data_IF_707901459211
#
_entry.id   IF_707901459211
#
_cell.length_a   1.000
_cell.length_b   1.000
_cell.length_c   1.000
_cell.angle_alpha   90.00
_cell.angle_beta   90.00
_cell.angle_gamma   90.00
#
_symmetry.space_group_name_H-M   'P 1'
#
loop_
_entity.id
_entity.type
_entity.pdbx_description
1 polymer ?
#
# COMPACT_ATOMS: atom_id res chain seq x y z
N UNK A 1 11.93 -15.64 -34.49
CA UNK A 1 11.91 -16.56 -32.91
C UNK A 1 10.43 -16.84 -33.23
N UNK A 2 10.22 -18.19 -33.16
CA UNK A 2 8.96 -18.76 -32.79
C UNK A 2 8.94 -19.09 -30.97
N UNK A 3 8.21 -18.26 -30.60
CA UNK A 3 7.42 -18.50 -29.31
C UNK A 3 7.17 -20.06 -29.27
N UNK A 4 7.55 -20.93 -28.06
CA UNK A 4 7.31 -22.27 -28.35
C UNK A 4 5.78 -22.51 -27.25
N UNK A 5 5.09 -23.00 -27.87
CA UNK A 5 4.07 -22.76 -27.11
C UNK A 5 4.00 -23.83 -25.45
N UNK A 6 4.35 -24.48 -25.76
CA UNK A 6 4.95 -25.33 -24.37
C UNK A 6 5.41 -24.29 -23.05
N UNK A 7 6.35 -23.24 -23.64
CA UNK A 7 6.60 -22.16 -22.59
C UNK A 7 5.94 -21.30 -22.35
N UNK A 8 4.97 -20.51 -23.15
CA UNK A 8 4.29 -20.12 -23.16
C UNK A 8 2.83 -20.63 -21.79
N UNK A 9 2.83 -21.86 -22.18
CA UNK A 9 1.61 -22.76 -21.43
C UNK A 9 2.69 -22.68 -19.71
N UNK A 10 3.84 -23.24 -19.66
CA UNK A 10 4.78 -22.98 -18.61
C UNK A 10 4.37 -21.90 -17.62
N UNK A 11 4.95 -20.68 -18.50
CA UNK A 11 5.01 -19.30 -18.21
C UNK A 11 3.26 -19.18 -17.73
N UNK A 12 2.54 -19.17 -18.16
CA UNK A 12 0.83 -18.60 -17.86
C UNK A 12 0.55 -19.73 -16.54
N UNK A 13 1.22 -21.22 -16.43
CA UNK A 13 0.40 -21.70 -15.58
C UNK A 13 1.58 -21.40 -14.06
N UNK A 14 2.93 -21.06 -14.00
CA UNK A 14 3.79 -20.07 -13.46
C UNK A 14 3.24 -18.86 -12.56
N UNK A 15 3.33 -18.19 -13.44
CA UNK A 15 2.15 -16.47 -13.62
C UNK A 15 0.57 -17.09 -12.70
N UNK A 16 0.20 -17.97 -13.05
CA UNK A 16 -1.14 -18.39 -12.42
C UNK A 16 -1.12 -18.46 -10.83
N UNK A 17 0.12 -19.41 -11.01
CA UNK A 17 -0.05 -20.04 -9.35
C UNK A 17 0.71 -19.28 -8.24
N UNK A 18 1.72 -17.87 -8.70
CA UNK A 18 1.76 -16.53 -8.46
C UNK A 18 1.33 -15.98 -8.15
N UNK A 19 0.17 -15.34 -9.06
CA UNK A 19 -0.76 -14.40 -8.79
C UNK A 19 -1.96 -14.82 -7.69
N UNK A 20 -2.01 -16.11 -7.51
CA UNK A 20 -2.98 -17.13 -6.71
C UNK A 20 -2.63 -16.86 -4.95
N UNK A 21 -1.26 -17.34 -5.38
CA UNK A 21 -0.78 -17.27 -4.15
C UNK A 21 -0.37 -16.00 -3.13
N UNK A 22 0.20 -15.01 -4.23
CA UNK A 22 0.42 -13.92 -3.68
C UNK A 22 -0.84 -12.47 -3.54
N UNK A 23 -1.74 -13.05 -3.95
CA UNK A 23 -2.79 -11.99 -4.08
C UNK A 23 -3.43 -12.10 -2.68
N UNK A 24 -3.92 -11.20 -2.17
CA UNK A 24 -5.10 -11.06 -0.89
C UNK A 24 -4.23 -11.81 0.09
N UNK A 25 -3.04 -11.10 0.51
CA UNK A 25 -1.76 -11.67 1.26
C UNK A 25 -1.98 -11.19 2.96
N UNK A 26 -2.46 -12.42 3.61
CA UNK A 26 -2.97 -12.03 5.38
C UNK A 26 -4.30 -11.41 5.11
N UNK A 27 -4.77 -11.86 4.25
CA UNK A 27 -6.51 -11.47 4.98
C UNK A 27 -7.52 -12.56 4.18
N UNK A 28 -8.91 -12.49 5.30
CA UNK A 28 -9.94 -13.36 4.76
C UNK A 28 -10.74 -12.83 3.52
N UNK A 29 -11.43 -13.63 2.99
CA UNK A 29 -12.58 -13.42 1.76
C UNK A 29 -13.18 -12.87 2.05
N UNK A 30 -13.62 -12.67 3.25
CA UNK A 30 -14.74 -11.73 3.68
C UNK A 30 -14.31 -10.14 3.24
N UNK A 31 -13.27 -10.14 4.16
CA UNK A 31 -11.88 -8.84 4.29
C UNK A 31 -12.15 -8.87 2.34
N UNK A 32 -11.70 -9.20 1.54
CA UNK A 32 -11.20 -9.18 0.11
C UNK A 32 -13.01 -8.76 -0.21
N UNK A 33 -14.30 -9.17 0.06
CA UNK A 33 -15.23 -9.24 -0.66
C UNK A 33 -15.97 -7.85 -0.24
N UNK A 34 -16.05 -7.61 1.09
CA UNK A 34 -16.69 -6.34 1.78
C UNK A 34 -16.17 -5.28 1.04
N UNK A 35 -17.04 -3.79 1.09
CA UNK A 35 -17.25 -2.65 0.98
C UNK A 35 -16.50 -1.99 1.58
N UNK A 36 -15.42 -1.21 0.79
CA UNK A 36 -14.19 -0.14 1.67
C UNK A 36 -14.74 1.17 1.39
N UNK A 37 -14.01 2.22 1.95
CA UNK A 37 -14.24 3.42 1.09
C UNK A 37 -13.43 3.57 0.73
N UNK A 38 -13.91 4.80 -0.83
CA UNK A 38 -12.84 4.96 -2.15
C UNK A 38 -13.21 3.01 -3.39
N UNK A 39 -14.09 2.33 -2.81
CA UNK A 39 -14.27 1.15 -3.43
C UNK A 39 -15.31 1.63 -5.01
N UNK A 40 -15.76 3.18 -4.63
CA UNK A 40 -17.09 3.44 -5.71
C UNK A 40 -16.60 4.18 -6.66
N UNK A 41 -15.22 4.51 -5.88
CA UNK A 41 -14.68 5.63 -7.29
C UNK A 41 -14.38 4.83 -8.26
N UNK A 42 -14.27 3.78 -8.78
CA UNK A 42 -13.88 2.63 -9.46
C UNK A 42 -14.97 2.21 -9.87
N UNK A 43 -15.15 1.85 -11.15
CA UNK A 43 -16.68 0.94 -12.16
C UNK A 43 -15.60 -0.29 -12.72
N UNK A 44 -16.42 -1.85 -12.35
CA UNK A 44 -15.85 -2.83 -12.69
C UNK A 44 -15.96 -2.48 -14.46
N UNK A 45 -15.23 -3.15 -15.37
CA UNK A 45 -13.91 -4.14 -14.95
C UNK A 45 -12.55 -3.56 -14.55
N UNK A 46 -12.19 -4.24 -13.28
CA UNK A 46 -10.92 -3.87 -12.65
C UNK A 46 -10.23 -4.98 -12.30
N UNK A 47 -8.75 -5.06 -11.68
CA UNK A 47 -7.99 -5.83 -10.63
C UNK A 47 -7.81 -5.21 -9.43
N UNK A 48 -8.43 -6.21 -8.24
CA UNK A 48 -8.77 -5.66 -7.08
C UNK A 48 -7.63 -7.05 -6.38
N UNK A 49 -6.63 -6.22 -5.35
CA UNK A 49 -6.04 -6.87 -4.08
C UNK A 49 -6.33 -6.32 -2.65
N UNK A 50 -6.53 -7.10 -1.99
CA UNK A 50 -6.58 -6.50 0.07
C UNK A 50 -5.32 -7.48 0.52
N UNK A 51 -4.34 -6.81 0.51
CA UNK A 51 -3.49 -7.37 1.52
C UNK A 51 -3.62 -6.51 3.25
N UNK A 52 -3.21 -7.12 3.77
CA UNK A 52 -3.69 -7.08 5.70
C UNK A 52 -2.64 -7.60 6.79
N UNK A 53 -2.47 -6.96 7.87
CA UNK A 53 -1.83 -6.98 8.90
C UNK A 53 -2.30 -6.95 10.55
N UNK A 54 -2.50 -7.64 11.16
CA UNK A 54 -2.49 -7.50 12.40
C UNK A 54 -1.64 -6.88 13.22
N UNK A 55 -2.17 -5.50 14.07
CA UNK A 55 -1.23 -4.64 14.61
C UNK A 55 -1.58 -5.09 16.66
N UNK A 56 -1.34 -5.11 17.28
CA UNK A 56 -1.55 -5.33 18.78
C UNK A 56 -1.46 -4.08 19.53
N UNK A 57 -1.94 -2.83 18.83
CA UNK A 57 -2.34 -1.58 19.21
C UNK A 57 -3.48 -0.93 18.85
N UNK A 58 -4.09 -0.23 19.50
CA UNK A 58 -5.28 0.64 18.85
C UNK A 58 -4.70 1.56 18.05
N UNK A 59 -6.23 1.62 16.90
CA UNK A 59 -5.88 2.60 16.01
C UNK A 59 -5.46 3.96 16.37
N UNK A 60 -5.69 4.53 17.33
CA UNK A 60 -5.43 5.71 17.43
C UNK A 60 -3.68 5.83 17.73
N UNK A 61 -3.01 4.88 17.87
CA UNK A 61 -1.65 4.56 17.84
C UNK A 61 -1.00 4.17 16.16
N UNK A 62 -1.70 3.71 15.73
CA UNK A 62 -0.81 3.34 14.81
C UNK A 62 -1.45 4.26 13.48
N UNK A 63 -2.24 4.97 13.18
CA UNK A 63 -3.10 6.15 12.24
C UNK A 63 -1.39 6.95 12.31
N UNK A 64 -1.19 7.55 13.08
CA UNK A 64 -0.13 8.30 12.79
C UNK A 64 1.07 8.31 11.81
N UNK A 65 1.24 6.85 11.52
CA UNK A 65 2.44 6.05 10.83
C UNK A 65 1.60 6.30 9.39
N UNK A 66 -0.07 5.58 9.62
CA UNK A 66 -0.32 6.19 8.36
C UNK A 66 -0.48 7.08 7.42
N UNK A 67 -1.01 8.18 8.27
CA UNK A 67 -0.83 9.46 7.61
C UNK A 67 0.51 9.98 7.51
N UNK A 68 1.63 9.67 7.61
CA UNK A 68 2.90 10.39 7.39
C UNK A 68 3.36 9.57 6.07
N UNK A 69 2.49 8.58 5.75
CA UNK A 69 3.10 7.89 4.47
C UNK A 69 3.70 8.68 3.23
N UNK A 70 4.63 8.72 2.98
CA UNK A 70 4.96 9.30 1.81
C UNK A 70 6.36 9.43 1.60
N UNK A 71 7.31 9.34 0.50
CA UNK A 71 8.54 9.29 0.36
C UNK A 71 9.40 11.04 0.67
N UNK A 72 8.35 12.07 0.11
CA UNK A 72 8.49 13.49 1.01
C UNK A 72 8.34 13.62 2.46
N UNK A 73 7.20 12.33 2.99
CA UNK A 73 7.74 12.43 4.41
C UNK A 73 8.11 10.93 5.51
N UNK A 74 7.17 10.55 6.29
CA UNK A 74 7.75 9.50 7.11
C UNK A 74 8.32 8.52 6.07
N UNK A 75 8.24 8.21 4.90
CA UNK A 75 9.05 7.33 4.26
C UNK A 75 7.61 6.24 3.76
N UNK A 76 7.78 5.24 2.96
CA UNK A 76 6.68 4.05 2.86
C UNK A 76 7.18 3.09 3.55
N UNK A 77 7.91 2.77 4.25
CA UNK A 77 8.02 1.82 5.25
C UNK A 77 8.37 0.25 4.57
N UNK A 78 9.44 0.64 3.52
CA UNK A 78 9.95 -0.54 2.92
C UNK A 78 11.21 -1.18 3.44
N UNK A 79 11.93 -2.07 3.79
CA UNK A 79 12.87 -1.93 3.98
C UNK A 79 14.04 -1.57 3.28
N UNK A 80 15.03 -0.12 3.93
CA UNK A 80 15.91 0.89 3.81
C UNK A 80 16.65 -0.07 1.95
N UNK A 81 17.45 -1.22 1.91
CA UNK A 81 18.06 -2.26 1.62
C UNK A 81 17.31 -2.28 0.05
N UNK A 82 15.95 -2.37 -0.25
CA UNK A 82 15.34 -2.19 -1.36
C UNK A 82 14.65 -1.13 -2.14
N UNK A 83 14.62 -0.20 -1.22
CA UNK A 83 14.66 1.15 -1.72
C UNK A 83 16.01 1.74 -2.21
N UNK A 84 17.08 1.15 -1.52
CA UNK A 84 18.79 1.75 -2.51
C UNK A 84 18.26 1.12 -3.19
N UNK A 85 18.15 -0.25 -3.36
CA UNK A 85 18.67 -1.02 -4.33
C UNK A 85 17.69 -0.93 -5.74
N UNK A 86 16.30 -0.12 -5.82
CA UNK A 86 15.67 0.56 -6.65
C UNK A 86 15.57 1.86 -7.02
N UNK A 87 16.79 2.52 -6.04
CA UNK A 87 17.38 3.92 -6.81
C UNK A 87 16.59 5.09 -5.59
N UNK A 88 15.58 4.67 -4.32
CA UNK A 88 14.80 5.39 -3.62
C UNK A 88 15.76 5.57 -2.55
N UNK A 89 16.83 6.45 -2.37
CA UNK A 89 17.14 6.70 -1.48
C UNK A 89 16.98 7.98 -0.45
N UNK A 90 16.01 6.79 0.62
CA UNK A 90 15.31 7.79 1.46
C UNK A 90 15.11 6.75 3.05
N UNK A 91 15.63 7.39 3.79
CA UNK A 91 15.37 6.56 4.87
C UNK A 91 14.12 6.62 5.82
N UNK A 92 13.38 6.10 5.72
CA UNK A 92 11.86 5.76 6.42
C UNK A 92 11.94 6.11 8.33
N UNK A 93 10.73 7.11 7.93
CA UNK A 93 11.25 7.69 9.48
C UNK A 93 10.39 6.78 10.80
N UNK A 94 11.19 6.90 11.75
CA UNK A 94 11.52 5.90 12.81
C UNK A 94 10.72 6.69 14.04
N UNK A 95 10.04 8.18 13.86
CA UNK A 95 9.53 8.63 14.88
C UNK A 95 7.76 9.45 14.38
N UNK A 96 7.10 9.86 15.26
CA UNK A 96 5.98 10.45 14.44
C UNK A 96 6.44 11.89 14.43
N UNK A 97 6.05 12.68 13.22
CA UNK A 97 6.41 13.93 13.03
C UNK A 97 5.25 14.64 12.73
N UNK A 98 5.03 16.12 13.68
CA UNK A 98 3.80 16.71 13.75
C UNK A 98 3.38 17.22 12.67
N UNK A 99 4.66 17.67 11.48
CA UNK A 99 4.58 18.60 10.55
C UNK A 99 3.60 18.11 9.41
N UNK A 100 3.56 16.04 9.16
CA UNK A 100 3.07 15.40 8.44
C UNK A 100 1.66 14.77 9.03
N UNK A 101 0.89 15.30 10.00
CA UNK A 101 -0.35 14.44 10.57
C UNK A 101 -1.38 15.62 10.33
N UNK A 102 -1.36 16.79 9.43
CA UNK A 102 -2.43 17.39 8.76
C UNK A 102 -2.24 16.93 7.70
N UNK A 103 -3.21 15.39 6.81
CA UNK A 103 -3.77 15.41 5.96
C UNK A 103 -5.23 15.45 5.42
N UNK A 104 -5.22 15.83 4.32
CA UNK A 104 -6.35 16.35 3.81
C UNK A 104 -6.98 16.00 2.23
N UNK A 105 -8.14 15.83 2.01
CA UNK A 105 -8.32 15.53 0.25
C UNK A 105 -7.96 16.73 -0.45
N UNK A 106 -7.25 16.79 -1.71
CA UNK A 106 -6.91 17.34 -2.35
C UNK A 106 -5.23 17.26 -2.16
N UNK A 107 -4.72 16.93 -1.09
CA UNK A 107 -3.06 16.86 -0.88
C UNK A 107 -2.61 15.70 -1.72
N UNK A 108 -1.65 15.43 -1.80
CA UNK A 108 -0.80 14.46 -2.60
C UNK A 108 0.43 13.67 -1.94
N UNK A 109 0.66 12.54 -2.31
CA UNK A 109 1.05 11.73 -1.22
C UNK A 109 2.12 11.42 -2.89
N UNK A 110 3.61 11.11 -2.93
CA UNK A 110 4.61 10.65 -3.48
C UNK A 110 4.94 9.21 -2.78
N UNK A 111 4.85 8.52 -3.79
CA UNK A 111 5.61 6.93 -3.84
C UNK A 111 7.11 6.91 -3.95
N UNK A 112 7.24 7.32 -5.54
CA UNK A 112 8.46 7.52 -5.62
C UNK A 112 9.49 8.88 -6.19
N UNK A 113 10.18 9.39 -6.23
CA UNK A 113 11.22 10.68 -6.63
C UNK A 113 10.86 10.73 -8.36
N UNK A 114 10.80 12.31 -8.49
CA UNK A 114 11.10 13.02 -9.79
C UNK A 114 12.16 11.77 -10.26
N UNK A 115 11.89 11.74 -11.85
CA UNK A 115 13.11 10.48 -12.31
C UNK A 115 13.25 9.19 -12.28
N UNK A 116 12.32 8.52 -11.61
CA UNK A 116 11.92 7.26 -11.40
C UNK A 116 11.01 6.68 -12.19
N UNK A 117 11.87 5.58 -12.93
CA UNK A 117 11.48 4.74 -14.14
C UNK A 117 11.74 5.92 -15.64
N UNK A 118 12.04 7.33 -15.70
CA UNK A 118 12.35 8.04 -16.63
C UNK A 118 10.83 8.87 -16.64
N UNK A 119 10.19 9.24 -15.05
CA UNK A 119 8.89 9.55 -14.78
C UNK A 119 9.52 11.40 -14.31
N UNK A 120 9.00 11.99 -14.88
CA UNK A 120 9.61 13.64 -14.55
C UNK A 120 8.71 13.81 -13.08
N UNK A 121 7.41 13.61 -12.97
CA UNK A 121 7.04 13.81 -11.91
C UNK A 121 7.23 12.92 -10.67
N UNK A 122 8.14 11.92 -11.11
CA UNK A 122 8.10 10.29 -10.22
C UNK A 122 7.20 9.78 -9.92
N UNK A 123 6.24 9.31 -9.02
CA UNK A 123 4.74 8.89 -8.87
C UNK A 123 4.07 8.93 -7.64
N UNK A 124 3.00 9.81 -7.72
CA UNK A 124 2.48 10.40 -6.72
C UNK A 124 1.00 10.74 -7.06
N UNK A 125 0.33 9.88 -6.17
CA UNK A 125 -1.38 10.03 -6.17
C UNK A 125 -2.15 10.81 -5.11
N UNK A 126 -3.15 11.71 -6.04
CA UNK A 126 -4.03 12.69 -4.68
C UNK A 126 -4.66 11.96 -3.50
N UNK A 127 -5.04 12.49 -3.00
CA UNK A 127 -5.54 12.07 -1.88
C UNK A 127 -7.63 12.42 -1.80
N UNK A 128 -8.02 11.48 -2.36
CA UNK A 128 -9.65 11.44 -2.92
C UNK A 128 -10.43 11.92 -1.24
N UNK A 129 -9.54 10.87 -0.13
CA UNK A 129 -10.54 10.83 0.62
C UNK A 129 -9.71 10.91 1.89
N UNK A 130 -10.17 11.17 3.40
CA UNK A 130 -9.23 10.99 4.56
C UNK A 130 -10.73 10.96 5.84
N UNK A 131 -10.98 9.43 6.23
CA UNK A 131 -11.55 9.32 7.10
C UNK A 131 -10.64 9.20 8.43
N UNK A 132 -10.69 10.39 9.33
CA UNK A 132 -9.80 10.29 10.22
C UNK A 132 -9.52 8.68 11.42
N UNK A 133 -8.51 8.39 11.64
CA UNK A 133 -8.84 7.08 12.40
C UNK A 133 -9.30 5.41 11.84
N UNK A 134 -9.71 5.81 10.42
CA UNK A 134 -10.18 4.76 9.97
C UNK A 134 -9.79 4.61 8.41
N UNK A 135 -9.52 5.47 7.57
CA UNK A 135 -9.26 5.26 6.17
C UNK A 135 -8.55 6.32 5.28
N UNK A 136 -7.57 6.39 4.34
CA UNK A 136 -7.18 6.98 3.43
C UNK A 136 -7.37 6.59 2.28
N UNK A 137 -7.71 7.19 1.32
CA UNK A 137 -8.08 7.01 -0.07
C UNK A 137 -7.34 7.84 -1.35
N UNK A 138 -6.67 7.21 -1.78
CA UNK A 138 -5.83 8.20 -3.01
C UNK A 138 -6.14 7.33 -4.65
N UNK A 139 -6.52 8.72 -5.13
CA UNK A 139 -6.94 8.17 -6.40
C UNK A 139 -6.18 9.11 -7.75
N UNK A 140 -5.78 7.72 -8.60
CA UNK A 140 -4.90 8.36 -9.48
C UNK A 140 -5.68 8.18 -10.89
N UNK A 141 -6.06 9.11 -12.06
CA UNK A 141 -6.00 8.56 -12.91
C UNK A 141 -5.50 9.50 -14.50
N UNK A 142 -5.30 9.43 -15.51
CA UNK A 142 -5.25 9.61 -16.78
C UNK A 142 -5.59 11.66 -17.11
N UNK A 143 -4.30 12.15 -17.47
CA UNK A 143 -3.24 11.84 -17.88
C UNK A 143 -1.74 11.38 -16.95
N UNK A 144 -2.39 12.04 -15.41
CA UNK A 144 -1.01 11.57 -14.81
C UNK A 144 -0.60 10.47 -14.11
N UNK A 145 -1.37 9.53 -14.15
CA UNK A 145 -1.05 8.32 -14.51
C UNK A 145 -1.64 7.33 -15.16
N UNK A 146 -0.53 6.07 -15.99
CA UNK A 146 -1.55 5.50 -17.03
C UNK A 146 -2.37 4.84 -17.24
N UNK A 147 -3.39 4.33 -15.67
CA UNK A 147 -4.17 3.77 -15.18
C UNK A 147 -5.23 4.42 -14.61
N UNK A 148 -6.49 4.27 -14.20
CA UNK A 148 -7.02 4.64 -13.15
C UNK A 148 -7.23 3.83 -11.55
N UNK A 149 -6.37 4.15 -10.46
CA UNK A 149 -6.06 3.44 -9.77
C UNK A 149 -6.51 4.12 -8.43
N UNK A 150 -7.51 3.25 -7.72
CA UNK A 150 -7.50 3.74 -6.18
C UNK A 150 -6.38 2.74 -5.70
N UNK A 151 -5.75 3.18 -4.30
CA UNK A 151 -5.16 2.86 -3.34
C UNK A 151 -5.93 3.38 -2.55
N UNK A 152 -6.09 2.38 -1.09
CA UNK A 152 -6.78 2.93 -0.16
C UNK A 152 -6.13 2.14 0.95
N UNK A 153 -5.92 2.99 2.40
CA UNK A 153 -5.50 2.09 3.82
C UNK A 153 -6.52 2.01 4.78
N UNK A 154 -6.90 1.49 5.22
CA UNK A 154 -8.21 1.17 6.22
C UNK A 154 -7.13 0.74 7.80
N UNK A 155 -7.56 1.21 8.70
CA UNK A 155 -7.79 0.88 10.14
C UNK A 155 -8.84 0.50 10.37
N UNK A 156 -9.32 -0.89 11.01
CA UNK A 156 -10.62 -1.26 11.79
C UNK A 156 -10.29 -1.93 13.14
N UNK A 157 -10.71 -0.77 14.04
CA UNK A 157 -10.91 -0.98 15.79
C UNK A 157 -11.02 -2.66 15.56
N UNK A 158 -10.84 -3.30 16.94
CA UNK A 158 -10.78 -4.66 17.22
C UNK A 158 -10.73 -4.83 18.79
N UNK A 159 -11.61 -4.91 19.57
CA UNK A 159 -11.58 -4.42 20.71
C UNK A 159 -10.61 -3.14 20.52
N UNK A 160 -10.63 -2.89 22.47
CA UNK A 160 -9.66 -2.01 22.76
C UNK A 160 -8.09 -1.83 22.23
N UNK A 161 -7.12 -3.28 22.30
CA UNK A 161 -5.88 -3.02 22.12
C UNK A 161 -5.25 -3.31 20.96
N UNK A 162 -5.66 -3.93 19.97
CA UNK A 162 -5.51 -4.40 18.64
C UNK A 162 -6.63 -3.66 17.57
N UNK A 163 -5.91 -3.87 16.24
CA UNK A 163 -6.62 -3.22 14.94
C UNK A 163 -5.95 -3.63 13.75
N UNK A 164 -6.85 -3.90 12.97
CA UNK A 164 -6.66 -4.60 11.66
C UNK A 164 -6.41 -3.72 10.32
N UNK A 165 -5.34 -3.65 9.70
CA UNK A 165 -4.32 -2.60 8.77
C UNK A 165 -4.87 -3.39 8.07
N UNK A 166 -5.30 -2.69 6.51
CA UNK A 166 -5.70 -3.45 5.16
C UNK A 166 -5.01 -2.48 4.29
N UNK A 167 -4.70 -2.78 3.03
CA UNK A 167 -4.59 -2.10 2.02
C UNK A 167 -5.50 -2.71 0.56
N UNK A 168 -5.80 -1.36 -0.04
CA UNK A 168 -6.59 -2.31 -1.02
C UNK A 168 -5.97 -1.76 -2.35
N UNK A 169 -6.12 -2.37 -3.03
CA UNK A 169 -5.34 -1.80 -4.73
C UNK A 169 -6.53 -1.88 -5.57
N UNK A 170 -7.12 -1.43 -6.14
CA UNK A 170 -8.04 -1.14 -7.61
C UNK A 170 -7.33 -0.60 -8.54
N UNK A 171 -7.36 -1.15 -9.55
CA UNK A 171 -6.86 -0.67 -11.08
C UNK A 171 -7.81 -0.80 -12.09
N UNK A 172 -8.19 0.46 -12.54
CA UNK A 172 -9.36 -0.06 -13.77
C UNK A 172 -8.89 -0.84 -14.65
N UNK A 173 -9.68 -2.01 -15.47
CA UNK A 173 -8.79 -2.22 -17.07
C UNK A 173 -9.62 -1.55 -17.88
N UNK A 174 -9.07 -1.18 -18.97
CA UNK A 174 -8.97 -0.70 -20.09
C UNK A 174 -8.98 -1.32 -21.50
N UNK A 175 -8.49 -2.59 -21.38
CA UNK A 175 -8.21 -3.67 -22.67
C UNK A 175 -8.00 -4.77 -21.15
N UNK A 176 -8.49 -6.02 -22.40
CA UNK A 176 -7.88 -7.30 -21.27
C UNK A 176 -6.48 -7.78 -21.54
N UNK A 177 -5.58 -6.87 -22.40
CA UNK A 177 -4.38 -7.58 -22.52
C UNK A 177 -3.55 -6.68 -21.03
N UNK A 178 -4.39 -5.61 -20.30
CA UNK A 178 -3.79 -5.04 -19.43
C UNK A 178 -4.22 -5.74 -17.96
N UNK A 179 -4.60 -6.89 -17.96
CA UNK A 179 -4.70 -8.21 -16.91
C UNK A 179 -3.14 -9.28 -16.69
N UNK A 180 -2.97 -9.12 -18.01
CA UNK A 180 -1.60 -9.88 -18.16
C UNK A 180 -0.76 -9.14 -17.65
N UNK A 181 -0.24 -7.86 -17.95
CA UNK A 181 0.42 -7.18 -17.39
C UNK A 181 0.68 -6.61 -16.13
N UNK A 182 -0.74 -6.67 -15.61
CA UNK A 182 -1.42 -6.18 -14.35
C UNK A 182 -0.45 -7.56 -13.00
N UNK A 183 -1.06 -8.85 -13.78
CA UNK A 183 -0.87 -10.42 -13.02
C UNK A 183 0.56 -10.11 -12.92
N UNK A 184 1.20 -9.55 -14.14
CA UNK A 184 3.17 -10.00 -13.61
C UNK A 184 3.50 -9.19 -12.60
N UNK A 185 2.86 -7.73 -12.55
CA UNK A 185 3.44 -7.35 -11.73
C UNK A 185 2.88 -7.31 -10.01
N UNK A 186 1.50 -7.96 -10.19
CA UNK A 186 1.31 -8.68 -9.03
C UNK A 186 1.92 -9.07 -7.96
N UNK A 187 2.85 -9.81 -8.18
CA UNK A 187 4.15 -10.46 -6.90
C UNK A 187 4.23 -9.22 -6.32
N UNK A 188 5.09 -8.45 -7.44
CA UNK A 188 6.40 -7.70 -6.68
C UNK A 188 5.78 -6.58 -5.81
N UNK A 189 3.92 -5.87 -6.38
CA UNK A 189 2.98 -5.26 -5.61
C UNK A 189 2.87 -5.59 -4.50
N UNK A 190 2.58 -7.06 -4.22
CA UNK A 190 2.01 -7.53 -3.03
C UNK A 190 3.20 -7.69 -1.91
N UNK A 191 4.33 -8.26 -2.53
CA UNK A 191 5.24 -8.16 -1.87
C UNK A 191 6.07 -6.69 -0.97
N UNK A 192 6.11 -5.58 -1.97
CA UNK A 192 6.12 -4.52 -1.33
C UNK A 192 5.04 -3.91 -0.20
N UNK A 193 4.05 -4.59 -0.82
CA UNK A 193 2.76 -3.59 0.13
C UNK A 193 2.76 -4.62 1.59
N UNK A 194 2.92 -5.90 1.49
CA UNK A 194 3.14 -6.73 3.08
C UNK A 194 4.43 -6.28 3.26
N UNK A 195 5.97 -5.50 2.70
CA UNK A 195 6.73 -5.13 3.34
C UNK A 195 6.58 -3.43 4.05
N UNK A 196 5.61 -2.65 3.54
CA UNK A 196 4.87 -1.45 4.01
C UNK A 196 4.21 -1.58 5.47
N UNK A 197 3.23 -2.79 4.92
CA UNK A 197 2.33 -3.10 6.27
C UNK A 197 3.32 -3.20 7.50
N UNK A 198 3.93 -4.53 7.32
CA UNK A 198 5.20 -4.90 8.39
C UNK A 198 5.82 -3.71 8.98
N UNK A 199 6.18 -3.05 8.03
CA UNK A 199 7.04 -1.72 8.51
C UNK A 199 6.52 -0.87 9.53
N UNK A 200 5.21 -0.96 9.15
CA UNK A 200 4.27 0.30 10.46
C UNK A 200 3.65 -0.25 11.51
N UNK A 201 3.80 -1.73 10.97
CA UNK A 201 3.44 -2.69 12.53
C UNK A 201 4.59 -2.38 13.70
N UNK A 202 5.90 -2.49 12.51
CA UNK A 202 7.20 -2.56 14.00
C UNK A 202 7.28 -1.33 14.26
N UNK A 203 7.67 -0.45 13.75
CA UNK A 203 6.97 1.09 13.97
C UNK A 203 6.45 1.53 15.20
N UNK A 204 5.04 0.78 14.84
CA UNK A 204 4.12 1.47 16.12
C UNK A 204 4.69 0.60 17.57
N UNK A 205 4.50 -0.71 17.16
CA UNK A 205 4.78 -1.72 18.25
C UNK A 205 5.91 -0.89 19.16
N UNK A 206 7.33 -0.59 18.42
CA UNK A 206 8.34 -0.31 19.11
C UNK A 206 8.24 1.31 19.75
N UNK A 207 7.40 1.49 19.48
CA UNK A 207 6.80 3.50 19.65
C UNK A 207 6.73 3.17 20.95
N UNK A 208 5.36 2.35 21.23
CA UNK A 208 4.58 1.87 22.50
C UNK A 208 6.07 1.32 23.49
N UNK A 209 6.60 0.47 22.70
CA UNK A 209 7.26 0.07 24.02
C UNK A 209 8.68 1.38 24.66
N UNK A 210 9.22 2.31 23.62
CA UNK A 210 9.40 3.22 24.01
C UNK A 210 9.34 3.92 24.90
N UNK A 211 8.06 4.62 25.01
CA UNK A 211 6.95 4.78 25.88
C UNK A 211 6.47 4.39 26.98
N UNK A 212 6.63 3.10 27.03
CA UNK A 212 6.30 2.33 28.19
C UNK A 212 7.25 2.26 29.50
N UNK A 213 8.78 1.97 28.65
CA UNK A 213 9.89 2.34 29.27
C UNK A 213 10.24 3.19 29.68
N UNK A 214 9.93 4.51 29.75
CA UNK A 214 10.59 5.94 29.65
C UNK A 214 9.28 6.26 30.98
N UNK A 215 7.87 6.02 30.66
CA UNK A 215 6.80 5.99 31.79
C UNK A 215 7.53 5.15 33.16
N UNK A 216 8.15 3.88 33.09
CA UNK A 216 8.36 2.79 34.05
C UNK A 216 9.75 3.78 34.77
N UNK A 217 10.27 4.70 34.07
CA UNK A 217 11.61 5.06 34.74
C UNK A 217 11.36 6.44 34.85
N UNK A 218 10.30 6.79 35.31
CA UNK A 218 10.12 8.30 36.03
C UNK A 218 9.46 8.13 37.50
#
# INVERSE_FOLDING_TARGET
MKIDATRVAALAVLLYGAKRYWRNWGTTKDECAMKLPGDELLREPLVKTTEGVWIDLPVEQVWPWVVQLGQDRGGCYTYDTVESACGLDHHSADRIHAEWQNLSAGDTVRFAPPGWLGRRDGVTLPVAKVIPQEAIVLHGSPPAIPWDIVWSIHLMPRWDDRCRLLVRTRVGLRHPAEVVALSLAGPLHSALTRRMLLGIKHRAERHRDSAVVEASSS
#
